data_IF_992462149603
#
_entry.id   IF_992462149603
#
_cell.length_a   1.000
_cell.length_b   1.000
_cell.length_c   1.000
_cell.angle_alpha   90.00
_cell.angle_beta   90.00
_cell.angle_gamma   90.00
#
_symmetry.space_group_name_H-M   'P 1'
#
loop_
_entity.id
_entity.type
_entity.pdbx_description
1 polymer ?
#
# COMPACT_ATOMS: atom_id res chain seq x y z
N UNK A 1 -18.15 33.73 -11.41
CA UNK A 1 -17.53 33.38 -12.58
C UNK A 1 -16.44 32.56 -11.89
N UNK A 2 -16.54 31.19 -13.14
CA UNK A 2 -15.64 29.91 -13.16
C UNK A 2 -14.50 30.19 -13.51
N UNK A 3 -13.73 30.04 -12.65
CA UNK A 3 -11.87 30.43 -12.56
C UNK A 3 -11.51 28.83 -13.28
N UNK A 4 -11.89 28.68 -14.70
CA UNK A 4 -10.99 27.32 -15.22
C UNK A 4 -9.67 27.36 -14.94
N UNK A 5 -9.49 26.68 -13.45
CA UNK A 5 -7.49 26.48 -13.36
C UNK A 5 -6.93 25.94 -14.99
N UNK A 6 -6.16 26.65 -14.81
CA UNK A 6 -5.39 26.40 -16.24
C UNK A 6 -4.61 25.06 -15.90
N UNK A 7 -4.73 23.84 -16.43
CA UNK A 7 -4.04 22.82 -15.96
C UNK A 7 -2.74 23.18 -17.33
N UNK A 8 -1.75 23.14 -16.25
CA UNK A 8 -0.04 23.06 -16.45
C UNK A 8 0.14 22.46 -17.98
N UNK A 9 -0.14 22.80 -19.37
CA UNK A 9 0.60 21.83 -20.25
C UNK A 9 1.63 21.35 -20.56
N UNK A 10 1.75 20.16 -19.47
CA UNK A 10 2.85 19.59 -19.73
C UNK A 10 3.06 18.54 -21.37
N UNK A 11 3.47 19.31 -22.63
CA UNK A 11 3.46 18.77 -23.57
C UNK A 11 4.20 17.97 -23.51
N UNK A 12 5.55 17.69 -22.64
CA UNK A 12 6.59 16.61 -23.05
C UNK A 12 6.47 15.72 -21.78
N UNK A 13 4.51 15.51 -21.09
CA UNK A 13 4.97 14.61 -19.93
C UNK A 13 5.02 12.68 -21.29
N UNK A 14 4.65 12.51 -21.63
CA UNK A 14 4.74 11.33 -22.92
C UNK A 14 6.15 10.85 -23.12
N UNK A 15 7.08 11.74 -23.49
CA UNK A 15 8.81 11.90 -23.80
C UNK A 15 8.92 11.83 -22.22
N UNK A 16 8.71 12.51 -21.24
CA UNK A 16 9.76 12.16 -19.89
C UNK A 16 8.80 10.54 -19.38
N UNK A 17 7.86 10.26 -20.01
CA UNK A 17 7.85 9.08 -19.11
C UNK A 17 8.37 7.78 -20.34
N UNK A 18 8.53 8.37 -21.79
CA UNK A 18 9.52 6.90 -22.35
C UNK A 18 10.90 7.38 -22.01
N UNK A 19 11.51 8.53 -21.55
CA UNK A 19 12.64 8.35 -20.77
C UNK A 19 12.62 7.48 -19.69
N UNK A 20 11.89 7.97 -18.68
CA UNK A 20 11.97 6.56 -17.28
C UNK A 20 11.76 5.22 -18.01
N UNK A 21 10.97 4.65 -19.07
CA UNK A 21 10.87 3.56 -19.42
C UNK A 21 12.24 2.99 -19.49
N UNK A 22 12.91 3.88 -20.34
CA UNK A 22 13.85 4.06 -20.91
C UNK A 22 15.08 3.53 -20.45
N UNK A 23 15.21 4.33 -19.37
CA UNK A 23 15.66 4.12 -17.75
C UNK A 23 15.76 2.91 -17.10
N UNK A 24 14.34 2.74 -16.99
CA UNK A 24 14.25 1.09 -16.04
C UNK A 24 14.44 -0.04 -16.95
N UNK A 25 14.03 -0.06 -18.32
CA UNK A 25 14.73 -0.75 -19.27
C UNK A 25 16.05 -1.05 -19.40
N UNK A 26 17.23 0.15 -19.32
CA UNK A 26 18.57 -0.18 -19.23
C UNK A 26 18.81 -0.56 -17.86
N UNK A 27 18.32 -0.18 -17.02
CA UNK A 27 18.57 -0.47 -15.67
C UNK A 27 18.44 -2.09 -14.98
N UNK A 28 17.43 -2.58 -15.91
CA UNK A 28 17.39 -4.39 -16.20
C UNK A 28 17.95 -4.76 -16.66
N UNK A 29 18.28 -4.29 -18.16
CA UNK A 29 18.82 -4.85 -19.11
C UNK A 29 20.28 -5.13 -18.61
N UNK A 30 20.97 -3.64 -18.47
CA UNK A 30 22.26 -3.25 -17.30
C UNK A 30 22.27 -4.47 -15.85
N UNK A 31 21.42 -4.54 -14.83
CA UNK A 31 21.39 -5.65 -14.17
C UNK A 31 22.13 -7.23 -14.60
N UNK A 32 21.04 -7.48 -15.44
CA UNK A 32 20.95 -9.16 -15.75
C UNK A 32 23.28 -8.88 -16.90
N UNK A 33 23.15 -8.24 -17.53
CA UNK A 33 24.74 -8.27 -18.25
C UNK A 33 25.51 -8.24 -17.33
N UNK A 34 25.16 -7.31 -16.28
CA UNK A 34 26.90 -7.43 -15.19
C UNK A 34 26.46 -8.10 -13.76
N UNK A 35 26.02 -9.24 -14.35
CA UNK A 35 25.76 -10.40 -13.55
C UNK A 35 27.03 -11.05 -12.71
N UNK A 36 28.10 -11.20 -13.50
CA UNK A 36 29.26 -11.58 -13.09
C UNK A 36 30.07 -10.46 -12.12
N UNK A 37 29.67 -9.66 -11.90
CA UNK A 37 30.33 -8.46 -11.16
C UNK A 37 29.80 -8.78 -9.77
N UNK A 38 30.45 -8.29 -8.87
CA UNK A 38 30.57 -7.97 -7.23
C UNK A 38 28.86 -6.99 -6.77
N UNK A 39 28.52 -8.14 -5.78
CA UNK A 39 26.83 -7.21 -5.90
C UNK A 39 26.65 -5.79 -5.49
N UNK A 40 27.59 -5.25 -4.76
CA UNK A 40 28.02 -4.16 -4.07
C UNK A 40 27.36 -2.76 -5.53
N UNK A 41 28.17 -2.96 -6.63
CA UNK A 41 28.56 -2.48 -7.73
C UNK A 41 27.12 -2.29 -8.95
N UNK A 42 26.46 -3.27 -8.77
CA UNK A 42 24.89 -3.60 -9.37
C UNK A 42 23.74 -2.91 -8.74
N UNK A 43 23.80 -2.77 -7.57
CA UNK A 43 23.18 -2.21 -6.48
C UNK A 43 23.27 -0.73 -6.49
N UNK A 44 24.20 -0.05 -6.31
CA UNK A 44 24.83 1.14 -6.22
C UNK A 44 24.28 1.83 -7.73
N UNK A 45 24.76 1.15 -9.00
CA UNK A 45 24.45 1.47 -10.31
C UNK A 45 22.65 1.52 -10.66
N UNK A 46 22.08 0.60 -10.14
CA UNK A 46 20.81 0.46 -10.04
C UNK A 46 19.66 1.54 -9.09
N UNK A 47 20.46 1.46 -7.51
CA UNK A 47 20.36 2.66 -7.02
C UNK A 47 19.86 3.88 -8.02
N UNK A 48 21.24 4.22 -8.06
CA UNK A 48 21.26 5.66 -9.70
C UNK A 48 20.77 5.82 -10.19
N UNK A 49 20.45 4.80 -10.72
CA UNK A 49 19.28 4.68 -12.50
C UNK A 49 17.79 5.12 -11.49
N UNK A 50 18.26 4.57 -10.34
CA UNK A 50 16.13 4.64 -9.68
C UNK A 50 15.99 5.86 -9.36
N UNK A 51 17.33 6.48 -8.66
CA UNK A 51 17.25 7.96 -8.42
C UNK A 51 16.88 8.58 -9.54
N UNK A 52 17.42 8.74 -10.69
CA UNK A 52 17.39 9.39 -12.02
C UNK A 52 15.95 9.40 -12.43
N UNK A 53 15.80 8.17 -12.61
CA UNK A 53 14.22 8.30 -13.05
C UNK A 53 12.76 8.60 -12.18
N UNK A 54 13.21 8.58 -10.43
CA UNK A 54 12.42 8.95 -9.81
C UNK A 54 12.23 10.54 -10.06
N UNK A 55 13.54 11.26 -10.02
CA UNK A 55 13.43 12.50 -10.38
C UNK A 55 12.74 13.09 -11.92
N UNK A 56 13.09 12.12 -12.84
CA UNK A 56 12.13 12.80 -13.88
C UNK A 56 10.28 12.49 -14.00
N UNK A 57 10.06 11.66 -12.69
CA UNK A 57 8.72 11.22 -12.83
C UNK A 57 8.29 12.63 -12.03
N UNK A 58 8.86 12.75 -10.86
CA UNK A 58 8.37 13.98 -9.97
C UNK A 58 8.20 15.06 -10.59
N UNK A 59 9.05 15.46 -11.30
CA UNK A 59 8.30 16.53 -12.75
C UNK A 59 7.67 16.22 -13.72
N UNK A 60 6.94 15.74 -13.32
CA UNK A 60 5.99 15.31 -14.78
C UNK A 60 4.42 15.86 -14.03
N UNK A 61 3.44 16.06 -14.85
CA UNK A 61 1.86 16.34 -14.41
C UNK A 61 1.11 15.68 -13.01
N UNK A 62 1.79 14.29 -13.77
CA UNK A 62 1.57 12.93 -12.15
C UNK A 62 2.60 13.07 -11.02
N UNK A 63 3.35 13.41 -10.84
CA UNK A 63 4.20 13.84 -9.94
C UNK A 63 3.47 15.12 -8.99
N UNK A 64 3.12 16.47 -9.67
CA UNK A 64 2.54 17.35 -9.54
C UNK A 64 0.95 16.69 -8.55
N UNK A 65 0.30 16.02 -9.41
CA UNK A 65 -0.53 15.59 -8.90
C UNK A 65 -0.83 14.50 -8.01
N UNK A 66 0.03 13.60 -8.02
CA UNK A 66 0.57 12.80 -6.36
C UNK A 66 1.12 14.05 -5.43
N UNK A 67 1.22 14.66 -5.51
CA UNK A 67 1.92 15.85 -4.95
C UNK A 67 0.67 16.41 -4.06
N UNK A 68 -0.17 16.91 -4.91
CA UNK A 68 -1.63 17.70 -4.24
C UNK A 68 -2.58 16.44 -3.65
N UNK A 69 -2.61 15.26 -3.82
CA UNK A 69 -3.17 13.98 -3.44
C UNK A 69 -2.85 14.03 -2.23
N UNK A 70 -1.26 14.27 -1.87
CA UNK A 70 -0.80 13.79 -0.92
C UNK A 70 -0.66 14.74 0.32
N UNK A 71 -0.55 15.97 0.08
CA UNK A 71 -0.89 17.08 0.84
C UNK A 71 -2.75 17.19 0.89
N UNK A 72 -3.41 16.53 0.18
CA UNK A 72 -5.54 16.48 0.41
C UNK A 72 -5.55 15.37 1.50
N UNK A 73 -4.77 14.54 1.24
CA UNK A 73 -4.57 12.67 2.36
C UNK A 73 -4.26 13.30 3.65
N UNK A 74 -2.72 14.62 3.91
CA UNK A 74 -2.78 14.86 5.16
C UNK A 74 -3.72 15.84 5.96
N UNK A 75 -4.13 17.01 5.04
CA UNK A 75 -5.74 17.28 5.40
C UNK A 75 -7.29 16.65 6.09
N UNK A 76 -6.93 15.84 5.12
CA UNK A 76 -8.11 14.44 6.18
C UNK A 76 -7.39 13.90 6.90
N UNK A 77 -6.01 13.13 6.94
CA UNK A 77 -5.95 12.48 7.98
C UNK A 77 -5.85 13.35 9.50
N UNK A 78 -5.49 14.66 9.42
CA UNK A 78 -5.82 15.56 10.74
C UNK A 78 -7.32 15.88 10.71
N UNK A 79 -8.91 15.23 10.05
CA UNK A 79 -9.64 15.32 10.24
C UNK A 79 -10.08 14.54 11.31
N UNK A 80 -9.42 12.89 10.99
CA UNK A 80 -9.26 12.27 11.74
C UNK A 80 -9.44 11.81 13.28
N UNK A 81 -10.28 11.97 13.92
CA UNK A 81 -10.44 12.39 15.67
C UNK A 81 -9.89 10.84 15.85
N UNK A 82 -8.82 10.41 16.23
CA UNK A 82 -8.62 9.13 17.09
C UNK A 82 -9.14 8.87 17.94
N UNK A 83 -9.83 7.53 18.21
CA UNK A 83 -10.75 7.64 19.20
C UNK A 83 -9.41 7.34 20.66
N UNK A 84 -10.36 7.88 21.81
CA UNK A 84 -9.09 7.73 23.15
C UNK A 84 -9.29 6.44 23.49
N UNK A 85 -8.05 6.33 24.29
CA UNK A 85 -7.83 4.79 25.01
C UNK A 85 -9.25 4.10 25.77
N UNK A 86 -10.23 5.07 26.03
CA UNK A 86 -11.09 5.06 26.36
C UNK A 86 -11.97 4.32 25.41
N UNK A 87 -12.64 4.84 24.34
CA UNK A 87 -13.33 3.84 23.29
C UNK A 87 -13.06 2.72 23.10
N UNK A 88 -11.07 3.13 22.68
CA UNK A 88 -10.55 1.66 21.73
C UNK A 88 -10.86 -0.01 22.97
N UNK A 89 -10.90 0.55 24.42
CA UNK A 89 -10.93 -0.61 25.35
C UNK A 89 -12.51 -0.88 25.50
N UNK A 90 -13.10 -0.01 25.37
CA UNK A 90 -14.74 -0.13 25.83
C UNK A 90 -14.75 -1.14 24.33
N UNK A 91 -14.39 -0.61 22.71
CA UNK A 91 -14.56 -1.60 21.74
C UNK A 91 -14.26 -2.62 21.50
N UNK A 92 -13.18 -2.50 22.17
CA UNK A 92 -12.12 -4.24 22.37
C UNK A 92 -12.72 -5.29 22.88
N UNK A 93 -13.25 -4.79 24.52
CA UNK A 93 -13.92 -5.68 25.12
C UNK A 93 -15.22 -5.87 24.98
N UNK A 94 -16.43 -5.16 24.10
CA UNK A 94 -17.28 -5.86 23.43
C UNK A 94 -17.02 -6.71 22.06
N UNK A 95 -15.76 -6.29 21.76
CA UNK A 95 -15.64 -7.65 20.28
C UNK A 95 -15.31 -8.80 21.32
N UNK A 96 -14.40 -8.73 22.22
CA UNK A 96 -13.84 -10.02 23.08
C UNK A 96 -14.75 -10.85 23.49
N UNK A 97 -16.35 -9.95 24.15
CA UNK A 97 -17.19 -10.76 24.70
C UNK A 97 -17.89 -11.11 23.42
N UNK A 98 -18.08 -11.04 22.18
CA UNK A 98 -19.11 -11.65 21.12
C UNK A 98 -18.30 -12.88 21.11
N UNK A 99 -16.99 -12.67 20.49
CA UNK A 99 -16.22 -13.79 20.64
C UNK A 99 -15.94 -14.83 21.08
N UNK A 100 -16.08 -14.31 23.09
CA UNK A 100 -16.07 -15.50 24.00
C UNK A 100 -17.70 -16.27 23.50
N UNK A 101 -19.29 -15.40 23.46
CA UNK A 101 -20.39 -15.76 23.70
C UNK A 101 -20.11 -16.40 21.78
N UNK A 102 -19.49 -16.29 21.20
CA UNK A 102 -19.75 -17.65 19.63
C UNK A 102 -19.21 -18.54 19.90
N UNK A 103 -17.55 -18.53 20.63
CA UNK A 103 -16.53 -19.62 21.02
C UNK A 103 -17.59 -20.95 21.96
N UNK A 104 -17.90 -20.03 22.77
CA UNK A 104 -19.19 -21.07 23.63
C UNK A 104 -20.11 -21.63 23.07
N UNK A 105 -20.81 -20.85 22.14
CA UNK A 105 -21.77 -21.55 21.09
C UNK A 105 -21.86 -22.63 20.66
N UNK A 106 -20.24 -22.80 19.44
CA UNK A 106 -19.81 -23.96 18.82
C UNK A 106 -19.49 -24.49 19.78
N UNK A 107 -18.57 -24.46 20.66
CA UNK A 107 -17.78 -25.53 21.19
C UNK A 107 -19.24 -26.38 21.94
N UNK A 108 -20.36 -25.70 22.47
CA UNK A 108 -21.54 -26.59 23.08
C UNK A 108 -22.62 -27.37 21.93
N UNK A 109 -22.32 -26.77 20.70
CA UNK A 109 -22.91 -27.56 19.51
C UNK A 109 -21.71 -28.68 18.78
N UNK A 110 -20.24 -28.55 18.79
CA UNK A 110 -19.81 -29.44 18.42
C UNK A 110 -19.82 -30.44 19.68
N UNK A 111 -19.41 -30.13 21.12
CA UNK A 111 -19.74 -31.17 22.15
C UNK A 111 -20.84 -31.99 21.76
N UNK A 112 -21.99 -31.59 21.17
CA UNK A 112 -23.52 -32.04 21.79
C UNK A 112 -23.16 -33.14 20.32
N UNK A 113 -22.92 -32.29 19.37
CA UNK A 113 -23.23 -33.31 18.15
C UNK A 113 -22.23 -34.12 17.99
N UNK A 114 -20.78 -34.10 18.50
CA UNK A 114 -20.02 -35.14 18.92
C UNK A 114 -20.42 -36.21 19.39
N UNK A 115 -21.34 -35.96 20.95
CA UNK A 115 -21.79 -36.95 21.58
C UNK A 115 -23.27 -37.56 20.63
N UNK A 116 -23.78 -37.04 19.94
CA UNK A 116 -24.57 -37.49 19.30
C UNK A 116 -24.00 -38.78 18.09
N UNK A 117 -22.86 -38.24 17.90
CA UNK A 117 -22.34 -39.10 16.89
C UNK A 117 -21.75 -40.49 17.28
N UNK A 118 -21.27 -40.09 18.58
CA UNK A 118 -20.61 -40.99 19.24
C UNK A 118 -21.58 -42.26 19.09
N UNK A 119 -22.89 -41.77 19.92
CA UNK A 119 -24.17 -42.63 19.96
C UNK A 119 -24.40 -43.82 18.94
N UNK A 120 -23.98 -42.73 17.61
CA UNK A 120 -24.63 -44.00 16.25
C UNK A 120 -23.60 -44.37 15.61
N UNK A 121 -21.95 -44.39 16.23
CA UNK A 121 -21.07 -44.74 15.37
C UNK A 121 -20.71 -46.02 16.45
N UNK A 122 -20.81 -45.53 17.76
CA UNK A 122 -20.05 -46.74 18.78
C UNK A 122 -21.15 -47.49 19.28
#
# INVERSE_FOLDING_TARGET
>A
MNAKVEAPSFRLDGLKWLLVLLLVAAGVVGNSYFSDFSLLYRVLGLVGIGLVAAFVAVNTAKGAALWALLREAQTEVRKVVWPSRQETNQTTLIVVAVVLLMAILLWLLDALLGWLASLIIG
#
